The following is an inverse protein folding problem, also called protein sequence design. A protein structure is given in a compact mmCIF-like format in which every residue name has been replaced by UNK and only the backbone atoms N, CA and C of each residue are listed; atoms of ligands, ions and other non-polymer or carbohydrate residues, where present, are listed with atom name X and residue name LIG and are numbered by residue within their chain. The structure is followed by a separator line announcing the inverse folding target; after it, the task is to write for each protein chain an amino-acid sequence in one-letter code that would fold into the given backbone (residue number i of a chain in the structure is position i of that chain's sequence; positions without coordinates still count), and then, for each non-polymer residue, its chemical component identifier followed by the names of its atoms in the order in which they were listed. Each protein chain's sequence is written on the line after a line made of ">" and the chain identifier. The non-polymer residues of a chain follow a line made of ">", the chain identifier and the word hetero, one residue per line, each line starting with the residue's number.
data_IF_289859118350
#
_entry.id   IF_289859118350
#
_cell.length_a   1.000
_cell.length_b   1.000
_cell.length_c   1.000
_cell.angle_alpha   90.00
_cell.angle_beta   90.00
_cell.angle_gamma   90.00
#
_symmetry.space_group_name_H-M   'P 1'
#
loop_
_entity.id
_entity.type
_entity.pdbx_description
1 polymer ?
2 non-polymer ?
3 non-polymer ?
4 water ?
#
# COMPACT_ATOMS: atom_id res chain seq x y z
N UNK A 2 -20.99 -16.98 -10.16
CA UNK A 2 -19.60 -16.93 -9.59
C UNK A 2 -19.12 -18.34 -9.27
N UNK A 3 -17.87 -18.61 -9.60
CA UNK A 3 -17.27 -19.93 -9.41
C UNK A 3 -16.65 -20.02 -8.03
N UNK A 4 -17.14 -20.97 -7.22
CA UNK A 4 -16.61 -21.19 -5.87
C UNK A 4 -15.23 -21.86 -5.82
N UNK A 5 -14.86 -22.57 -6.89
CA UNK A 5 -13.58 -23.30 -6.89
C UNK A 5 -12.92 -23.22 -8.29
N UNK A 6 -12.52 -21.99 -8.70
CA UNK A 6 -11.98 -21.79 -10.06
C UNK A 6 -10.65 -22.50 -10.30
N UNK A 7 -10.39 -22.93 -11.55
CA UNK A 7 -9.08 -23.53 -11.92
C UNK A 7 -7.94 -22.48 -11.98
N UNK A 8 -8.27 -21.24 -12.29
CA UNK A 8 -7.28 -20.14 -12.40
C UNK A 8 -7.66 -19.15 -11.30
N UNK A 9 -6.66 -18.71 -10.52
CA UNK A 9 -6.89 -17.65 -9.53
C UNK A 9 -6.32 -16.35 -10.07
N UNK A 10 -7.15 -15.33 -10.13
CA UNK A 10 -6.78 -13.97 -10.55
C UNK A 10 -6.37 -13.19 -9.27
N UNK A 11 -5.10 -12.79 -9.21
CA UNK A 11 -4.45 -12.27 -7.99
C UNK A 11 -3.94 -10.85 -8.33
N UNK A 12 -4.63 -9.83 -7.79
CA UNK A 12 -4.26 -8.43 -7.97
C UNK A 12 -3.32 -7.89 -6.88
N UNK A 13 -2.44 -6.98 -7.32
CA UNK A 13 -1.39 -6.36 -6.47
C UNK A 13 -1.63 -4.84 -6.44
N UNK A 14 -1.65 -4.25 -5.23
CA UNK A 14 -1.85 -2.78 -5.11
C UNK A 14 -0.84 -2.06 -6.01
N UNK A 15 -1.30 -1.11 -6.86
CA UNK A 15 -0.37 -0.42 -7.77
C UNK A 15 0.35 0.76 -7.07
N UNK A 16 1.22 0.42 -6.10
CA UNK A 16 1.94 1.43 -5.31
C UNK A 16 3.28 1.80 -5.91
N UNK A 17 3.70 1.03 -6.93
CA UNK A 17 4.99 1.21 -7.63
C UNK A 17 4.76 0.81 -9.10
N UNK A 18 5.78 1.09 -9.92
CA UNK A 18 5.93 0.58 -11.31
C UNK A 18 5.45 -0.89 -11.42
N UNK A 19 4.55 -1.15 -12.38
CA UNK A 19 3.95 -2.49 -12.50
C UNK A 19 4.99 -3.59 -12.77
N UNK A 20 6.03 -3.30 -13.58
CA UNK A 20 7.06 -4.32 -13.82
C UNK A 20 7.84 -4.70 -12.57
N UNK A 21 8.14 -3.72 -11.71
CA UNK A 21 8.78 -3.98 -10.42
C UNK A 21 7.91 -4.90 -9.56
N UNK A 22 6.60 -4.63 -9.52
CA UNK A 22 5.68 -5.47 -8.72
C UNK A 22 5.58 -6.92 -9.23
N UNK A 23 5.51 -7.09 -10.55
CA UNK A 23 5.46 -8.45 -11.13
C UNK A 23 6.74 -9.22 -10.82
N UNK A 24 7.90 -8.55 -10.96
CA UNK A 24 9.20 -9.11 -10.62
C UNK A 24 9.29 -9.56 -9.16
N UNK A 25 8.91 -8.67 -8.24
CA UNK A 25 9.00 -8.96 -6.80
C UNK A 25 8.15 -10.18 -6.38
N UNK A 26 6.98 -10.31 -7.01
CA UNK A 26 6.01 -11.33 -6.63
C UNK A 26 6.15 -12.65 -7.40
N UNK A 27 7.14 -12.77 -8.30
CA UNK A 27 7.29 -14.02 -9.05
C UNK A 27 7.53 -15.25 -8.16
N UNK A 28 8.46 -15.19 -7.19
CA UNK A 28 8.66 -16.37 -6.34
C UNK A 28 7.42 -16.74 -5.55
N UNK A 29 6.64 -15.75 -5.09
CA UNK A 29 5.38 -16.09 -4.43
C UNK A 29 4.38 -16.76 -5.39
N UNK A 30 4.26 -16.27 -6.64
CA UNK A 30 3.40 -16.90 -7.65
C UNK A 30 3.77 -18.39 -7.79
N UNK A 31 5.06 -18.68 -7.96
CA UNK A 31 5.51 -20.07 -8.12
C UNK A 31 5.16 -20.92 -6.89
N UNK A 32 5.42 -20.39 -5.68
CA UNK A 32 5.01 -21.08 -4.43
C UNK A 32 3.50 -21.36 -4.33
N UNK A 33 2.65 -20.39 -4.67
CA UNK A 33 1.22 -20.61 -4.68
C UNK A 33 0.76 -21.67 -5.68
N UNK A 34 1.33 -21.68 -6.89
CA UNK A 34 0.90 -22.69 -7.88
C UNK A 34 1.20 -24.10 -7.39
N UNK A 35 2.38 -24.27 -6.79
CA UNK A 35 2.82 -25.54 -6.20
C UNK A 35 1.94 -26.06 -5.06
N UNK A 36 1.57 -25.19 -4.12
CA UNK A 36 0.90 -25.63 -2.92
C UNK A 36 -0.62 -25.50 -2.97
N UNK A 37 -1.18 -24.80 -3.97
CA UNK A 37 -2.65 -24.69 -4.14
C UNK A 37 -3.27 -25.53 -5.26
N UNK A 38 -2.46 -26.00 -6.21
CA UNK A 38 -2.98 -26.77 -7.39
C UNK A 38 -3.93 -25.95 -8.24
N UNK A 39 -3.48 -24.72 -8.52
CA UNK A 39 -4.19 -23.76 -9.32
C UNK A 39 -3.17 -23.06 -10.23
N UNK A 40 -3.64 -22.54 -11.35
CA UNK A 40 -2.87 -21.58 -12.12
C UNK A 40 -3.11 -20.21 -11.47
N UNK A 41 -2.07 -19.39 -11.43
CA UNK A 41 -2.14 -18.04 -10.85
C UNK A 41 -1.85 -17.02 -11.94
N UNK A 42 -2.76 -16.04 -12.10
CA UNK A 42 -2.58 -14.92 -13.01
C UNK A 42 -2.40 -13.63 -12.19
N UNK A 43 -1.22 -13.02 -12.26
CA UNK A 43 -0.92 -11.74 -11.55
C UNK A 43 -1.49 -10.58 -12.34
N UNK A 44 -2.18 -9.64 -11.66
CA UNK A 44 -2.81 -8.49 -12.29
C UNK A 44 -2.32 -7.22 -11.57
N UNK A 45 -1.96 -6.18 -12.32
CA UNK A 45 -1.75 -4.82 -11.76
C UNK A 45 -2.69 -3.85 -12.47
N UNK A 46 -3.66 -3.29 -11.74
CA UNK A 46 -4.61 -2.31 -12.31
C UNK A 46 -3.95 -0.92 -12.48
N UNK A 47 -4.64 -0.01 -13.18
CA UNK A 47 -4.08 1.32 -13.46
C UNK A 47 -4.04 2.24 -12.24
N UNK A 48 -4.95 2.04 -11.28
CA UNK A 48 -5.02 2.83 -10.05
C UNK A 48 -5.80 2.07 -8.93
N UNK A 49 -5.91 2.69 -7.75
CA UNK A 49 -6.52 2.02 -6.58
C UNK A 49 -8.03 1.80 -6.77
N UNK A 50 -8.73 2.81 -7.28
CA UNK A 50 -10.19 2.71 -7.51
C UNK A 50 -10.51 1.58 -8.48
N UNK A 51 -9.70 1.37 -9.52
CA UNK A 51 -10.01 0.29 -10.46
C UNK A 51 -9.78 -1.10 -9.84
N UNK A 52 -8.87 -1.22 -8.88
CA UNK A 52 -8.69 -2.50 -8.17
C UNK A 52 -9.90 -2.75 -7.21
N UNK A 53 -10.37 -1.72 -6.50
CA UNK A 53 -11.55 -1.81 -5.63
C UNK A 53 -12.80 -2.21 -6.45
N UNK A 54 -12.99 -1.56 -7.60
CA UNK A 54 -14.13 -1.89 -8.50
C UNK A 54 -14.04 -3.28 -9.08
N UNK A 55 -12.85 -3.72 -9.49
CA UNK A 55 -12.67 -5.11 -9.97
C UNK A 55 -13.08 -6.13 -8.90
N UNK A 56 -12.71 -5.88 -7.65
CA UNK A 56 -13.12 -6.76 -6.55
C UNK A 56 -14.65 -6.77 -6.37
N UNK A 57 -15.29 -5.60 -6.38
CA UNK A 57 -16.76 -5.54 -6.21
C UNK A 57 -17.54 -6.30 -7.29
N UNK A 58 -17.04 -6.25 -8.52
CA UNK A 58 -17.69 -6.91 -9.65
C UNK A 58 -17.27 -8.38 -9.89
N UNK A 59 -16.52 -8.97 -8.95
CA UNK A 59 -16.12 -10.39 -9.01
C UNK A 59 -15.06 -10.75 -10.04
N UNK A 60 -14.33 -9.76 -10.55
CA UNK A 60 -13.33 -9.98 -11.60
C UNK A 60 -11.95 -10.38 -11.09
N UNK A 61 -11.70 -10.34 -9.78
CA UNK A 61 -10.46 -10.86 -9.20
C UNK A 61 -10.85 -11.73 -8.00
N UNK A 62 -9.95 -12.63 -7.62
CA UNK A 62 -10.22 -13.60 -6.58
C UNK A 62 -9.50 -13.27 -5.27
N UNK A 63 -8.20 -12.96 -5.38
CA UNK A 63 -7.35 -12.56 -4.24
C UNK A 63 -6.83 -11.15 -4.55
N UNK A 64 -6.63 -10.34 -3.51
CA UNK A 64 -6.05 -9.00 -3.71
C UNK A 64 -5.09 -8.66 -2.57
N UNK A 65 -3.92 -8.12 -2.91
CA UNK A 65 -2.98 -7.49 -1.94
C UNK A 65 -3.31 -6.00 -1.85
N UNK A 66 -4.12 -5.66 -0.85
CA UNK A 66 -4.62 -4.29 -0.64
C UNK A 66 -3.68 -3.48 0.27
N UNK A 67 -3.82 -2.14 0.24
CA UNK A 67 -3.33 -1.30 1.34
C UNK A 67 -4.41 -1.22 2.41
N UNK A 68 -4.05 -0.75 3.61
CA UNK A 68 -5.05 -0.71 4.67
C UNK A 68 -6.35 0.11 4.36
N UNK A 69 -6.20 1.30 3.79
CA UNK A 69 -7.36 2.17 3.48
C UNK A 69 -8.17 1.58 2.32
N UNK A 70 -7.51 1.12 1.26
CA UNK A 70 -8.24 0.50 0.13
C UNK A 70 -8.95 -0.80 0.54
N UNK A 71 -8.37 -1.56 1.47
CA UNK A 71 -9.05 -2.71 2.06
C UNK A 71 -10.36 -2.28 2.74
N UNK A 72 -10.33 -1.30 3.63
CA UNK A 72 -11.58 -0.96 4.38
C UNK A 72 -12.64 -0.38 3.43
N UNK A 73 -12.20 0.34 2.39
CA UNK A 73 -13.12 0.83 1.35
C UNK A 73 -13.77 -0.33 0.57
N UNK A 74 -12.98 -1.29 0.12
CA UNK A 74 -13.52 -2.48 -0.56
C UNK A 74 -14.46 -3.30 0.33
N UNK A 75 -14.11 -3.47 1.61
CA UNK A 75 -14.91 -4.23 2.57
C UNK A 75 -16.28 -3.55 2.79
N UNK A 76 -16.37 -2.22 2.64
CA UNK A 76 -17.66 -1.52 2.77
C UNK A 76 -18.60 -1.75 1.55
N UNK A 77 -18.03 -2.15 0.42
CA UNK A 77 -18.72 -2.31 -0.88
C UNK A 77 -18.99 -3.75 -1.31
N UNK A 78 -18.28 -4.71 -0.72
CA UNK A 78 -18.25 -6.11 -1.20
C UNK A 78 -17.98 -7.06 -0.07
N UNK A 79 -18.30 -8.34 -0.30
CA UNK A 79 -18.12 -9.37 0.72
C UNK A 79 -16.76 -10.07 0.52
N UNK A 80 -15.78 -9.59 1.32
CA UNK A 80 -14.39 -10.06 1.26
C UNK A 80 -13.89 -10.33 2.68
N UNK A 81 -12.78 -11.07 2.79
CA UNK A 81 -12.18 -11.33 4.09
C UNK A 81 -10.66 -11.26 4.07
N UNK A 82 -10.04 -10.65 5.10
CA UNK A 82 -8.58 -10.54 5.15
C UNK A 82 -8.02 -11.80 5.74
N UNK A 83 -6.82 -12.21 5.33
CA UNK A 83 -6.26 -13.48 5.85
C UNK A 83 -4.75 -13.50 6.23
N UNK A 84 -3.93 -12.60 5.67
CA UNK A 84 -2.50 -12.57 5.99
C UNK A 84 -1.89 -11.21 5.79
N UNK A 85 -0.88 -10.88 6.59
CA UNK A 85 -0.02 -9.70 6.36
C UNK A 85 1.41 -10.03 6.71
N UNK A 86 2.36 -9.33 6.08
CA UNK A 86 3.80 -9.70 6.27
C UNK A 86 4.35 -9.08 7.55
N UNK A 87 5.25 -9.82 8.20
CA UNK A 87 6.08 -9.32 9.30
C UNK A 87 7.44 -8.91 8.71
N UNK A 88 7.73 -7.62 8.76
CA UNK A 88 8.97 -7.02 8.23
C UNK A 88 9.67 -6.23 9.37
N UNK A 89 10.99 -6.45 9.53
CA UNK A 89 11.78 -5.76 10.60
C UNK A 89 11.21 -5.98 12.01
N UNK A 90 10.70 -7.19 12.24
CA UNK A 90 10.25 -7.61 13.54
C UNK A 90 8.97 -6.99 14.03
N UNK A 91 8.14 -6.52 13.10
CA UNK A 91 6.87 -5.93 13.49
C UNK A 91 5.77 -6.06 12.42
N UNK A 92 4.52 -6.04 12.86
CA UNK A 92 3.42 -6.23 11.91
C UNK A 92 2.81 -4.86 11.47
N UNK A 93 3.63 -3.80 11.56
CA UNK A 93 3.21 -2.43 11.28
C UNK A 93 4.22 -1.75 10.35
N UNK A 94 3.85 -0.59 9.83
CA UNK A 94 4.72 0.23 9.00
C UNK A 94 4.43 1.72 9.19
N UNK A 95 5.32 2.59 8.64
CA UNK A 95 5.19 4.06 8.82
C UNK A 95 5.22 4.78 7.49
N UNK A 96 4.65 6.00 7.50
CA UNK A 96 4.81 6.98 6.42
C UNK A 96 6.02 7.88 6.72
N UNK A 97 6.69 8.35 5.67
CA UNK A 97 7.77 9.35 5.77
C UNK A 97 7.32 10.60 5.00
N UNK A 98 7.61 11.78 5.56
CA UNK A 98 7.37 13.09 4.89
C UNK A 98 8.74 13.64 4.47
N UNK A 99 8.89 13.94 3.16
CA UNK A 99 10.14 14.35 2.56
C UNK A 99 9.97 15.76 1.94
N UNK A 100 11.09 16.48 1.75
CA UNK A 100 11.10 17.81 1.10
C UNK A 100 12.23 17.92 0.11
N UNK A 101 11.98 18.72 -0.93
CA UNK A 101 13.04 19.07 -1.89
C UNK A 101 13.99 20.06 -1.19
N UNK A 102 15.29 19.85 -1.32
CA UNK A 102 16.30 20.71 -0.66
C UNK A 102 16.32 22.16 -1.18
N UNK A 103 15.72 22.40 -2.35
CA UNK A 103 15.72 23.72 -2.99
C UNK A 103 14.40 24.46 -2.84
N UNK A 104 13.47 23.95 -2.01
CA UNK A 104 12.14 24.55 -1.89
C UNK A 104 11.96 25.63 -0.83
N UNK A 105 12.93 25.80 0.06
CA UNK A 105 12.75 26.62 1.26
C UNK A 105 11.92 25.98 2.37
N UNK A 106 11.58 24.70 2.25
CA UNK A 106 10.84 24.02 3.31
C UNK A 106 11.82 23.32 4.25
N UNK A 107 11.96 23.85 5.45
CA UNK A 107 12.88 23.31 6.42
C UNK A 107 12.21 22.58 7.58
N UNK A 108 10.90 22.77 7.75
CA UNK A 108 10.07 22.11 8.77
C UNK A 108 8.58 22.09 8.31
N UNK A 109 7.71 21.34 9.00
CA UNK A 109 6.28 21.21 8.57
C UNK A 109 5.57 22.56 8.43
N UNK A 110 5.82 23.47 9.36
CA UNK A 110 5.19 24.77 9.30
C UNK A 110 5.48 25.57 8.01
N UNK A 111 6.63 25.32 7.40
CA UNK A 111 7.01 26.01 6.17
C UNK A 111 6.22 25.55 4.93
N UNK A 112 5.39 24.50 5.05
CA UNK A 112 4.53 24.05 3.95
C UNK A 112 3.35 24.98 3.65
N UNK A 113 3.06 25.92 4.54
CA UNK A 113 1.99 26.91 4.24
C UNK A 113 2.20 27.62 2.91
N UNK A 114 1.21 27.55 2.02
CA UNK A 114 1.28 28.12 0.68
C UNK A 114 2.08 27.37 -0.37
N UNK A 115 2.61 26.20 -0.03
CA UNK A 115 3.52 25.42 -0.91
C UNK A 115 2.79 24.19 -1.50
N UNK A 116 3.50 23.37 -2.29
CA UNK A 116 2.94 22.24 -3.04
C UNK A 116 3.31 20.91 -2.39
N UNK A 117 2.29 20.19 -1.91
CA UNK A 117 2.45 18.84 -1.31
C UNK A 117 2.02 17.76 -2.31
N UNK A 118 2.88 16.75 -2.53
CA UNK A 118 2.55 15.59 -3.34
C UNK A 118 2.02 14.43 -2.46
N UNK A 119 0.84 13.94 -2.84
CA UNK A 119 0.26 12.66 -2.33
C UNK A 119 0.19 11.68 -3.51
N UNK A 120 0.03 10.39 -3.21
CA UNK A 120 -0.09 9.36 -4.26
C UNK A 120 -1.49 9.20 -4.81
N UNK A 121 -2.20 8.17 -4.39
CA UNK A 121 -3.62 7.95 -4.75
C UNK A 121 -4.50 8.46 -3.60
N UNK A 122 -5.67 9.03 -3.91
CA UNK A 122 -6.60 9.44 -2.87
C UNK A 122 -6.97 8.30 -1.88
N UNK A 123 -6.95 7.04 -2.34
CA UNK A 123 -7.23 5.87 -1.51
C UNK A 123 -5.99 5.23 -0.85
N UNK A 124 -4.85 5.96 -0.82
CA UNK A 124 -3.65 5.48 -0.15
C UNK A 124 -3.61 5.80 1.34
N UNK A 125 -3.19 4.80 2.11
CA UNK A 125 -2.94 4.98 3.56
C UNK A 125 -1.68 5.84 3.81
N UNK A 126 -0.52 5.36 3.38
CA UNK A 126 0.76 6.03 3.71
C UNK A 126 1.21 7.11 2.73
N UNK A 127 0.56 7.23 1.55
CA UNK A 127 0.82 8.36 0.64
C UNK A 127 -0.34 9.38 0.55
N UNK A 128 -1.32 9.27 1.45
CA UNK A 128 -2.39 10.29 1.60
C UNK A 128 -2.90 10.41 3.06
N UNK A 129 -3.67 9.43 3.53
CA UNK A 129 -4.38 9.59 4.82
C UNK A 129 -3.43 9.90 6.00
N UNK A 130 -2.37 9.09 6.14
CA UNK A 130 -1.44 9.22 7.26
C UNK A 130 -0.68 10.57 7.22
N UNK A 131 0.01 10.90 6.11
CA UNK A 131 0.75 12.17 6.11
C UNK A 131 -0.14 13.40 6.24
N UNK A 132 -1.34 13.34 5.66
CA UNK A 132 -2.30 14.45 5.82
C UNK A 132 -2.68 14.65 7.30
N UNK A 133 -2.86 13.54 8.01
CA UNK A 133 -3.20 13.56 9.44
C UNK A 133 -2.02 14.12 10.26
N UNK A 134 -0.80 13.72 9.91
CA UNK A 134 0.41 14.25 10.60
C UNK A 134 0.51 15.78 10.48
N UNK A 135 0.34 16.30 9.25
CA UNK A 135 0.41 17.74 9.02
C UNK A 135 -0.69 18.51 9.78
N UNK A 136 -1.88 17.94 9.89
CA UNK A 136 -2.97 18.60 10.65
C UNK A 136 -2.67 18.59 12.18
N UNK A 137 -2.30 17.43 12.71
CA UNK A 137 -2.10 17.30 14.16
C UNK A 137 -0.85 18.05 14.66
N UNK A 138 0.22 18.13 13.85
CA UNK A 138 1.47 18.76 14.29
C UNK A 138 1.62 20.25 13.94
N UNK A 139 1.03 20.69 12.82
CA UNK A 139 1.21 22.04 12.30
C UNK A 139 -0.09 22.79 12.02
N UNK A 140 -1.23 22.18 12.34
CA UNK A 140 -2.57 22.73 12.05
C UNK A 140 -2.81 23.14 10.60
N UNK A 141 -2.26 22.36 9.66
CA UNK A 141 -2.41 22.63 8.23
C UNK A 141 -3.49 21.73 7.59
N UNK A 142 -4.42 22.34 6.84
CA UNK A 142 -5.53 21.64 6.16
C UNK A 142 -5.29 21.63 4.65
N UNK A 143 -5.28 20.44 4.06
CA UNK A 143 -5.07 20.30 2.63
C UNK A 143 -6.11 21.00 1.75
N UNK A 144 -5.62 21.70 0.73
CA UNK A 144 -6.44 22.49 -0.18
C UNK A 144 -6.79 23.88 0.33
N UNK A 145 -6.72 24.09 1.63
CA UNK A 145 -7.03 25.35 2.30
C UNK A 145 -5.74 26.11 2.61
N UNK A 146 -4.82 25.43 3.29
CA UNK A 146 -3.54 26.03 3.72
C UNK A 146 -2.34 25.70 2.83
N UNK A 147 -2.47 24.68 1.99
CA UNK A 147 -1.40 24.31 1.04
C UNK A 147 -2.07 23.65 -0.16
N UNK A 148 -1.37 23.60 -1.30
CA UNK A 148 -1.86 22.94 -2.50
C UNK A 148 -1.61 21.44 -2.40
N UNK A 149 -2.60 20.63 -2.78
CA UNK A 149 -2.40 19.17 -2.78
C UNK A 149 -2.50 18.67 -4.23
N UNK A 150 -1.54 17.83 -4.61
CA UNK A 150 -1.44 17.23 -5.94
C UNK A 150 -1.34 15.70 -5.78
N UNK A 151 -2.21 14.94 -6.46
CA UNK A 151 -2.23 13.50 -6.40
C UNK A 151 -1.55 12.96 -7.66
N UNK A 152 -0.38 12.34 -7.48
CA UNK A 152 0.48 11.90 -8.58
C UNK A 152 0.50 10.39 -8.85
N UNK A 153 -0.29 9.65 -8.09
CA UNK A 153 -0.49 8.20 -8.31
C UNK A 153 0.38 7.32 -7.41
N UNK A 154 1.45 6.77 -7.93
CA UNK A 154 2.19 5.79 -7.18
C UNK A 154 3.07 6.49 -6.10
N UNK A 155 3.55 5.66 -5.17
CA UNK A 155 4.58 6.13 -4.20
C UNK A 155 5.86 6.49 -4.97
N UNK A 156 6.22 5.70 -6.00
CA UNK A 156 7.35 6.03 -6.88
C UNK A 156 7.20 7.48 -7.38
N UNK A 157 6.00 7.81 -7.86
CA UNK A 157 5.75 9.17 -8.40
C UNK A 157 5.88 10.28 -7.35
N UNK A 158 5.49 10.01 -6.11
CA UNK A 158 5.66 11.00 -5.05
C UNK A 158 7.18 11.33 -4.92
N UNK A 159 8.02 10.30 -4.84
CA UNK A 159 9.48 10.47 -4.68
C UNK A 159 10.08 11.24 -5.89
N UNK A 160 9.67 10.86 -7.09
CA UNK A 160 10.15 11.51 -8.32
C UNK A 160 9.74 13.01 -8.38
N UNK A 161 8.47 13.31 -8.07
CA UNK A 161 7.96 14.69 -8.17
C UNK A 161 8.58 15.64 -7.12
N UNK A 162 8.85 15.12 -5.91
CA UNK A 162 9.58 15.88 -4.89
C UNK A 162 11.03 16.12 -5.32
N UNK A 163 11.71 15.08 -5.78
CA UNK A 163 13.11 15.19 -6.14
C UNK A 163 13.35 16.10 -7.34
N UNK A 164 12.45 16.11 -8.31
CA UNK A 164 12.65 16.97 -9.50
C UNK A 164 12.16 18.42 -9.35
N UNK A 165 11.45 18.75 -8.27
CA UNK A 165 11.00 20.14 -8.04
C UNK A 165 9.55 20.43 -8.44
N UNK A 166 8.84 19.46 -9.05
CA UNK A 166 7.42 19.67 -9.35
C UNK A 166 6.58 19.81 -8.07
N UNK A 167 7.01 19.18 -6.97
CA UNK A 167 6.41 19.40 -5.66
C UNK A 167 7.51 19.85 -4.70
N UNK A 168 7.12 20.55 -3.66
CA UNK A 168 8.06 21.03 -2.64
C UNK A 168 8.24 20.00 -1.50
N UNK A 169 7.18 19.25 -1.18
CA UNK A 169 7.20 18.18 -0.16
C UNK A 169 6.24 17.07 -0.57
N UNK A 170 6.32 15.92 0.10
CA UNK A 170 5.41 14.81 -0.19
C UNK A 170 5.43 13.76 0.91
N UNK A 171 4.47 12.86 0.86
CA UNK A 171 4.36 11.78 1.84
C UNK A 171 4.21 10.44 1.15
N UNK A 172 4.87 9.41 1.70
CA UNK A 172 4.89 8.07 1.09
C UNK A 172 5.32 6.99 2.11
N UNK A 173 5.28 5.74 1.69
CA UNK A 173 5.72 4.61 2.55
C UNK A 173 7.24 4.70 2.78
N UNK A 174 7.64 4.55 4.05
CA UNK A 174 9.07 4.57 4.44
C UNK A 174 9.93 3.58 3.64
N UNK A 175 9.45 2.33 3.54
CA UNK A 175 10.22 1.32 2.76
C UNK A 175 10.36 1.64 1.28
N UNK A 176 9.29 2.15 0.67
CA UNK A 176 9.39 2.52 -0.74
C UNK A 176 10.38 3.68 -0.91
N UNK A 177 10.30 4.71 -0.07
CA UNK A 177 11.27 5.81 -0.18
C UNK A 177 12.74 5.36 -0.05
N UNK A 178 12.98 4.43 0.86
CA UNK A 178 14.32 4.06 1.24
C UNK A 178 15.01 3.30 0.12
N UNK A 179 14.25 2.68 -0.79
CA UNK A 179 14.86 1.99 -1.94
C UNK A 179 14.77 2.76 -3.26
N UNK A 180 14.27 4.00 -3.22
CA UNK A 180 14.06 4.77 -4.44
C UNK A 180 15.39 5.14 -5.15
N UNK A 181 16.42 5.54 -4.38
CA UNK A 181 17.75 5.84 -4.99
C UNK A 181 18.42 4.60 -5.58
N UNK A 182 18.39 3.49 -4.83
CA UNK A 182 18.88 2.19 -5.28
C UNK A 182 18.30 1.76 -6.65
N UNK A 183 17.00 1.98 -6.84
CA UNK A 183 16.34 1.65 -8.11
C UNK A 183 16.59 2.66 -9.25
N UNK A 184 17.31 3.76 -8.97
CA UNK A 184 17.61 4.77 -9.97
C UNK A 184 16.48 5.74 -10.26
N UNK A 185 15.49 5.82 -9.36
CA UNK A 185 14.34 6.71 -9.56
C UNK A 185 14.64 8.15 -9.31
N UNK A 186 15.50 8.39 -8.31
CA UNK A 186 15.83 9.76 -7.86
C UNK A 186 17.32 9.92 -7.54
N UNK A 187 17.75 11.18 -7.55
CA UNK A 187 19.05 11.59 -6.99
C UNK A 187 18.82 11.92 -5.50
N UNK A 188 19.38 11.11 -4.58
CA UNK A 188 19.08 11.27 -3.15
C UNK A 188 19.60 12.57 -2.51
N UNK A 189 20.54 13.24 -3.18
CA UNK A 189 21.05 14.55 -2.73
C UNK A 189 20.04 15.69 -2.90
N UNK A 190 18.97 15.46 -3.67
CA UNK A 190 17.95 16.47 -3.91
C UNK A 190 16.82 16.51 -2.89
N UNK A 191 16.78 15.52 -1.98
CA UNK A 191 15.69 15.41 -0.99
C UNK A 191 16.26 15.25 0.41
N UNK A 192 15.46 15.61 1.40
CA UNK A 192 15.73 15.34 2.83
C UNK A 192 14.45 14.87 3.52
N UNK A 193 14.63 14.15 4.61
CA UNK A 193 13.50 13.71 5.44
C UNK A 193 13.10 14.82 6.42
N UNK A 194 11.80 15.14 6.48
CA UNK A 194 11.24 16.03 7.52
C UNK A 194 10.78 15.28 8.77
N UNK A 195 10.14 14.13 8.62
CA UNK A 195 9.70 13.37 9.77
C UNK A 195 8.98 12.09 9.39
N UNK A 196 8.47 11.40 10.41
CA UNK A 196 7.81 10.10 10.29
C UNK A 196 6.49 10.10 11.05
N UNK A 197 5.56 9.24 10.59
CA UNK A 197 4.33 8.96 11.34
C UNK A 197 4.60 7.91 12.43
N UNK A 198 3.57 7.66 13.23
CA UNK A 198 3.53 6.45 14.06
C UNK A 198 3.35 5.17 13.22
N UNK A 199 3.25 4.05 13.95
CA UNK A 199 3.13 2.71 13.35
C UNK A 199 1.66 2.30 13.12
N UNK A 200 1.35 1.84 11.89
CA UNK A 200 0.00 1.48 11.46
C UNK A 200 -0.01 0.03 10.92
N UNK A 201 -1.17 -0.67 10.99
CA UNK A 201 -1.21 -2.06 10.57
C UNK A 201 -0.78 -2.26 9.10
N UNK A 202 -0.04 -3.35 8.87
CA UNK A 202 0.52 -3.68 7.54
C UNK A 202 -0.56 -3.98 6.46
N UNK A 203 -0.16 -3.90 5.18
CA UNK A 203 -1.05 -4.21 4.05
C UNK A 203 -1.68 -5.60 4.22
N UNK A 204 -3.02 -5.70 4.08
CA UNK A 204 -3.63 -7.04 4.13
C UNK A 204 -3.89 -7.72 2.79
N UNK A 205 -3.57 -9.01 2.73
CA UNK A 205 -4.11 -9.92 1.70
C UNK A 205 -5.57 -10.26 2.02
N UNK A 206 -6.43 -10.21 1.01
CA UNK A 206 -7.87 -10.48 1.14
C UNK A 206 -8.39 -11.32 -0.03
N UNK A 207 -9.49 -12.02 0.20
CA UNK A 207 -10.14 -12.82 -0.86
C UNK A 207 -11.63 -12.64 -0.86
N UNK A 208 -12.26 -12.86 -2.01
CA UNK A 208 -13.74 -12.86 -2.09
C UNK A 208 -14.34 -14.02 -1.24
N UNK A 209 -15.37 -13.68 -0.45
CA UNK A 209 -15.88 -14.59 0.54
C UNK A 209 -16.78 -15.68 -0.05
N UNK A 210 -17.10 -15.59 -1.35
CA UNK A 210 -17.92 -16.63 -2.02
C UNK A 210 -17.08 -17.73 -2.68
N UNK A 211 -15.76 -17.74 -2.44
CA UNK A 211 -14.99 -18.96 -2.67
C UNK A 211 -15.46 -20.06 -1.69
N UNK A 212 -15.29 -21.33 -2.05
CA UNK A 212 -15.76 -22.41 -1.18
C UNK A 212 -15.03 -22.40 0.16
N UNK A 213 -15.71 -22.83 1.25
CA UNK A 213 -15.04 -22.94 2.56
C UNK A 213 -13.72 -23.75 2.52
N UNK A 214 -13.71 -24.83 1.75
CA UNK A 214 -12.52 -25.68 1.60
C UNK A 214 -11.35 -24.92 0.94
N UNK A 215 -11.65 -24.15 -0.10
CA UNK A 215 -10.62 -23.37 -0.79
C UNK A 215 -10.12 -22.22 0.09
N UNK A 216 -11.02 -21.55 0.78
CA UNK A 216 -10.64 -20.44 1.69
C UNK A 216 -9.71 -20.90 2.83
N UNK A 217 -9.97 -22.07 3.40
CA UNK A 217 -9.09 -22.65 4.43
C UNK A 217 -7.70 -22.96 3.87
N UNK A 218 -7.66 -23.54 2.69
CA UNK A 218 -6.40 -23.87 2.03
C UNK A 218 -5.55 -22.61 1.70
N UNK A 219 -6.19 -21.57 1.16
CA UNK A 219 -5.50 -20.30 0.85
C UNK A 219 -4.88 -19.72 2.14
N UNK A 220 -5.67 -19.65 3.20
CA UNK A 220 -5.18 -19.10 4.47
C UNK A 220 -3.99 -19.93 5.02
N UNK A 221 -4.15 -21.25 5.03
CA UNK A 221 -3.08 -22.15 5.52
C UNK A 221 -1.78 -22.05 4.70
N UNK A 222 -1.88 -21.98 3.37
CA UNK A 222 -0.69 -21.87 2.50
C UNK A 222 0.06 -20.58 2.76
N UNK A 223 -0.65 -19.43 2.83
CA UNK A 223 0.05 -18.17 3.09
C UNK A 223 0.70 -18.13 4.48
N UNK A 224 -0.07 -18.43 5.53
CA UNK A 224 0.47 -18.36 6.89
C UNK A 224 1.64 -19.37 7.11
N UNK A 225 1.63 -20.48 6.39
CA UNK A 225 2.72 -21.45 6.44
C UNK A 225 4.02 -21.11 5.71
N UNK A 226 4.09 -19.98 4.99
CA UNK A 226 5.31 -19.70 4.19
C UNK A 226 6.54 -19.54 5.09
N UNK A 227 7.55 -20.39 4.90
CA UNK A 227 8.88 -20.14 5.52
C UNK A 227 10.06 -20.36 4.54
N UNK A 228 9.75 -20.35 3.24
CA UNK A 228 10.77 -20.52 2.21
C UNK A 228 11.59 -19.22 2.08
N UNK A 229 12.92 -19.27 2.34
CA UNK A 229 13.72 -18.04 2.25
C UNK A 229 13.71 -17.33 0.88
N UNK A 230 13.59 -18.07 -0.21
CA UNK A 230 13.54 -17.45 -1.54
C UNK A 230 12.27 -16.60 -1.76
N UNK A 231 11.17 -17.00 -1.12
CA UNK A 231 9.92 -16.22 -1.21
C UNK A 231 10.02 -14.99 -0.30
N UNK A 232 10.51 -15.20 0.93
CA UNK A 232 10.60 -14.13 1.91
C UNK A 232 11.61 -13.05 1.56
N UNK A 233 12.72 -13.42 0.90
CA UNK A 233 13.82 -12.47 0.67
C UNK A 233 13.46 -11.29 -0.20
N UNK A 234 12.67 -11.53 -1.26
CA UNK A 234 12.21 -10.43 -2.12
C UNK A 234 11.40 -9.37 -1.39
N UNK A 235 10.70 -9.77 -0.33
CA UNK A 235 9.94 -8.82 0.48
C UNK A 235 10.70 -8.27 1.72
N UNK A 236 11.93 -8.75 1.93
CA UNK A 236 12.67 -8.54 3.17
C UNK A 236 11.81 -8.85 4.41
N UNK A 237 11.08 -9.97 4.34
CA UNK A 237 10.11 -10.37 5.35
C UNK A 237 10.60 -11.57 6.14
N UNK A 238 10.07 -11.75 7.34
CA UNK A 238 10.37 -12.92 8.18
C UNK A 238 9.25 -13.97 8.21
N UNK A 239 8.00 -13.55 8.00
CA UNK A 239 6.84 -14.43 8.03
C UNK A 239 5.61 -13.76 7.43
N UNK A 240 4.56 -14.56 7.18
CA UNK A 240 3.21 -14.06 6.91
C UNK A 240 2.35 -14.39 8.14
N UNK A 241 1.82 -13.36 8.78
CA UNK A 241 1.01 -13.52 10.01
C UNK A 241 -0.48 -13.55 9.72
N UNK A 242 -1.25 -14.26 10.55
CA UNK A 242 -2.71 -14.20 10.48
C UNK A 242 -3.25 -12.84 10.97
N UNK A 243 -4.37 -12.41 10.37
CA UNK A 243 -5.00 -11.12 10.69
C UNK A 243 -6.52 -11.24 10.76
N UNK A 244 -7.17 -10.23 11.34
CA UNK A 244 -8.63 -10.12 11.33
C UNK A 244 -9.09 -8.70 10.91
N UNK A 245 -10.36 -8.59 10.51
CA UNK A 245 -10.93 -7.31 10.05
C UNK A 245 -10.81 -6.20 11.11
N UNK A 246 -10.97 -6.54 12.39
CA UNK A 246 -10.91 -5.57 13.47
C UNK A 246 -9.54 -4.91 13.64
N UNK A 247 -8.48 -5.54 13.11
CA UNK A 247 -7.14 -4.93 13.10
C UNK A 247 -7.10 -3.59 12.29
N UNK A 248 -8.08 -3.38 11.42
CA UNK A 248 -8.14 -2.17 10.56
C UNK A 248 -9.16 -1.14 11.06
N UNK A 249 -9.73 -1.35 12.25
CA UNK A 249 -10.64 -0.30 12.81
C UNK A 249 -9.95 1.06 13.04
N UNK A 250 -8.67 1.07 13.40
CA UNK A 250 -7.91 2.28 13.59
C UNK A 250 -7.97 3.12 12.28
N UNK A 251 -7.88 2.43 11.13
CA UNK A 251 -7.91 3.10 9.81
C UNK A 251 -9.31 3.65 9.52
N UNK A 252 -10.34 2.88 9.86
CA UNK A 252 -11.73 3.33 9.71
C UNK A 252 -11.94 4.62 10.47
N UNK A 253 -11.48 4.66 11.72
CA UNK A 253 -11.66 5.84 12.54
C UNK A 253 -10.93 7.08 11.98
N UNK A 254 -9.66 6.91 11.57
CA UNK A 254 -8.89 7.97 10.94
C UNK A 254 -9.50 8.45 9.61
N UNK A 255 -10.13 7.53 8.89
CA UNK A 255 -10.77 7.87 7.61
C UNK A 255 -11.98 8.80 7.69
N UNK A 256 -12.54 9.00 8.88
CA UNK A 256 -13.58 10.05 9.07
C UNK A 256 -13.11 11.43 8.57
N UNK A 257 -11.83 11.75 8.70
CA UNK A 257 -11.26 13.02 8.19
C UNK A 257 -11.35 13.17 6.67
N UNK A 258 -11.43 12.06 5.94
CA UNK A 258 -11.57 12.05 4.47
C UNK A 258 -13.03 11.90 4.01
N UNK A 259 -13.97 11.85 4.97
CA UNK A 259 -15.39 11.66 4.62
C UNK A 259 -15.84 10.23 4.39
N UNK A 260 -15.10 9.25 4.90
CA UNK A 260 -15.48 7.84 4.74
C UNK A 260 -16.42 7.40 5.88
#
# INVERSE_FOLDING_TARGET
>A
MADADPDVLKVALLPDENASELIKRNQPLKDYLEEHLDKKVQLIVTTDYSSMIEAMRFGRIDLAYFGPLSYVMAKSKSDIEPFAAMVIDGKPTYRSVIIANVASGVNEYADLKGKRMAYGDRASTSSHLIPKTVLLETADLTGGQDYEQHFVGTHDAVAVNVANGNADAGGLSEVIFNHAAERGLIDPSKVKVLGYSGEYPQYPWAMRSNLSPELKTKVRDVFVGIDDPEVLRNFKAEAFAPITDADYDVIRNMGSLLGLDFATMLEHHHHHH
#
